data_IF_995844046208
#
_entry.id   IF_995844046208
#
_cell.length_a   1.000
_cell.length_b   1.000
_cell.length_c   1.000
_cell.angle_alpha   90.00
_cell.angle_beta   90.00
_cell.angle_gamma   90.00
#
_symmetry.space_group_name_H-M   'P 1'
#
loop_
_entity.id
_entity.type
_entity.pdbx_description
1 polymer ?
#
# COMPACT_ATOMS: atom_id res chain seq x y z
N UNK A 1 -43.92 13.60 -36.36
CA UNK A 1 -44.79 12.39 -37.28
C UNK A 1 -44.29 11.32 -37.32
N UNK A 2 -43.25 11.05 -37.13
CA UNK A 2 -41.60 10.00 -37.29
C UNK A 2 -41.52 8.94 -35.92
N UNK A 3 -42.12 9.56 -34.92
CA UNK A 3 -41.07 8.79 -33.64
C UNK A 3 -42.21 8.10 -32.83
N UNK A 4 -43.42 6.84 -33.48
CA UNK A 4 -44.61 6.53 -32.75
C UNK A 4 -44.16 5.01 -33.28
N UNK A 5 -43.42 4.45 -34.17
CA UNK A 5 -44.05 2.88 -34.79
C UNK A 5 -42.68 2.29 -34.61
N UNK A 6 -41.79 2.12 -33.59
CA UNK A 6 -40.46 1.10 -33.60
C UNK A 6 -41.05 0.58 -32.32
N UNK A 7 -41.92 0.72 -31.29
CA UNK A 7 -41.79 -0.19 -29.41
C UNK A 7 -42.41 -1.22 -29.46
N UNK A 8 -43.14 -1.80 -30.27
CA UNK A 8 -43.83 -2.79 -30.34
C UNK A 8 -43.78 -4.14 -31.21
N UNK A 9 -42.60 -4.21 -31.29
CA UNK A 9 -42.36 -5.74 -32.00
C UNK A 9 -41.13 -6.56 -31.86
N UNK A 10 -40.30 -6.74 -30.30
CA UNK A 10 -40.10 -7.43 -29.53
C UNK A 10 -39.86 -7.91 -28.12
N UNK A 11 -41.30 -8.27 -27.97
CA UNK A 11 -41.90 -9.18 -26.73
C UNK A 11 -42.78 -10.42 -27.50
N UNK A 12 -42.16 -11.69 -28.22
CA UNK A 12 -42.79 -12.90 -27.89
C UNK A 12 -41.91 -13.98 -28.56
N UNK A 13 -41.48 -14.21 -27.87
CA UNK A 13 -40.49 -15.52 -28.09
C UNK A 13 -39.18 -16.18 -26.95
N UNK A 14 -39.51 -16.27 -26.34
CA UNK A 14 -38.46 -17.43 -25.81
C UNK A 14 -39.25 -18.12 -24.61
N UNK A 15 -39.36 -19.34 -25.23
CA UNK A 15 -39.91 -20.59 -24.80
C UNK A 15 -38.82 -20.98 -23.32
N UNK A 16 -39.61 -21.74 -22.78
CA UNK A 16 -38.68 -22.18 -21.34
C UNK A 16 -37.91 -23.27 -21.55
N UNK A 17 -36.77 -23.61 -21.53
CA UNK A 17 -35.84 -25.14 -21.39
C UNK A 17 -36.02 -25.25 -20.16
N UNK A 18 -36.47 -26.31 -19.97
CA UNK A 18 -36.36 -27.15 -19.18
C UNK A 18 -35.13 -28.12 -18.61
N UNK A 19 -35.37 -28.06 -16.91
CA UNK A 19 -34.58 -28.97 -16.61
C UNK A 19 -34.14 -30.35 -16.56
N UNK A 20 -33.24 -30.22 -16.66
CA UNK A 20 -32.21 -31.65 -15.87
C UNK A 20 -30.83 -31.67 -16.68
N UNK A 21 -29.76 -31.60 -15.93
CA UNK A 21 -28.85 -32.28 -15.74
C UNK A 21 -27.72 -31.76 -14.78
N UNK A 22 -28.17 -32.67 -13.55
CA UNK A 22 -27.20 -31.80 -12.50
C UNK A 22 -26.10 -33.13 -12.59
N UNK A 23 -25.08 -32.81 -13.19
CA UNK A 23 -23.35 -33.38 -13.50
C UNK A 23 -22.70 -33.06 -11.97
N UNK A 24 -22.55 -34.40 -10.91
CA UNK A 24 -22.42 -34.14 -9.74
C UNK A 24 -20.63 -32.89 -9.33
N UNK A 25 -20.69 -31.78 -8.95
CA UNK A 25 -19.23 -31.60 -9.15
C UNK A 25 -19.04 -32.13 -7.93
N UNK A 26 -17.40 -32.54 -8.09
CA UNK A 26 -16.90 -33.31 -7.29
C UNK A 26 -16.70 -32.18 -5.82
N UNK A 27 -17.21 -32.43 -4.73
CA UNK A 27 -16.90 -31.50 -3.83
C UNK A 27 -15.56 -31.35 -3.02
N UNK A 28 -14.06 -31.38 -3.45
CA UNK A 28 -13.04 -32.18 -3.49
C UNK A 28 -12.04 -30.89 -3.41
N UNK A 29 -12.54 -29.51 -3.84
CA UNK A 29 -11.76 -28.66 -4.53
C UNK A 29 -11.99 -27.22 -3.86
N UNK A 30 -12.83 -26.80 -2.99
CA UNK A 30 -12.94 -25.80 -2.09
C UNK A 30 -12.46 -26.05 -0.70
N UNK A 31 -11.02 -25.91 -0.61
CA UNK A 31 -10.21 -25.60 0.38
C UNK A 31 -10.57 -24.23 0.53
N UNK A 32 -11.32 -23.91 1.30
CA UNK A 32 -12.01 -22.77 2.17
C UNK A 32 -10.47 -22.03 2.78
N UNK A 33 -9.95 -20.96 1.92
CA UNK A 33 -9.02 -19.91 2.27
C UNK A 33 -9.69 -19.51 3.57
N UNK A 34 -9.58 -20.03 5.15
CA UNK A 34 -9.90 -19.28 6.15
C UNK A 34 -8.91 -18.40 5.65
N UNK A 35 -8.92 -16.99 5.34
CA UNK A 35 -8.11 -16.05 5.52
C UNK A 35 -8.12 -15.35 7.39
N UNK A 36 -7.10 -16.36 8.04
CA UNK A 36 -7.10 -16.00 9.23
C UNK A 36 -6.22 -14.60 10.00
N UNK A 37 -7.60 -13.71 9.41
CA UNK A 37 -7.72 -12.20 9.56
C UNK A 37 -7.55 -12.37 11.11
N UNK A 38 -6.35 -12.35 12.06
CA UNK A 38 -5.79 -12.33 13.74
C UNK A 38 -6.73 -10.72 14.14
N UNK A 39 -7.86 -10.14 13.61
CA UNK A 39 -7.81 -8.53 14.28
C UNK A 39 -8.02 -8.64 15.16
N UNK A 40 -7.80 -8.19 16.19
CA UNK A 40 -8.03 -8.77 17.24
C UNK A 40 -8.90 -7.19 17.57
N UNK A 41 -10.30 -6.86 18.32
CA UNK A 41 -11.08 -6.11 18.18
C UNK A 41 -10.89 -5.73 19.30
N UNK A 42 -10.93 -5.12 20.48
CA UNK A 42 -10.60 -4.36 21.54
C UNK A 42 -11.78 -3.51 21.78
N UNK A 43 -12.97 -3.15 22.81
CA UNK A 43 -13.76 -2.67 22.79
C UNK A 43 -13.52 -1.27 24.62
N UNK A 44 -13.43 -0.32 23.97
CA UNK A 44 -12.82 -0.05 25.21
C UNK A 44 -14.30 0.75 25.73
N UNK A 45 -14.79 0.63 26.96
CA UNK A 45 -16.01 0.84 27.67
C UNK A 45 -16.46 2.23 27.58
N UNK A 46 -17.18 2.94 27.22
CA UNK A 46 -17.44 4.26 27.62
C UNK A 46 -17.57 4.46 29.41
N UNK A 47 -17.28 5.75 29.40
CA UNK A 47 -16.89 6.65 30.66
C UNK A 47 -18.17 6.81 31.73
N UNK A 48 -19.27 7.01 30.81
CA UNK A 48 -20.64 7.48 31.43
C UNK A 48 -21.60 7.48 30.81
N UNK A 49 -22.67 7.49 31.30
CA UNK A 49 -23.98 7.43 30.52
C UNK A 49 -24.04 8.83 29.01
N UNK A 50 -24.15 8.07 27.85
CA UNK A 50 -24.01 9.50 27.19
C UNK A 50 -22.90 9.21 26.17
N UNK A 51 -21.65 8.63 26.31
CA UNK A 51 -20.48 8.53 26.16
C UNK A 51 -20.70 7.30 25.10
N UNK A 52 -20.07 7.75 23.88
CA UNK A 52 -19.45 6.56 22.58
C UNK A 52 -18.63 5.48 23.22
N UNK A 53 -19.26 4.31 22.13
CA UNK A 53 -17.71 3.42 22.74
C UNK A 53 -17.06 3.67 21.68
N UNK A 54 -15.82 3.32 21.64
CA UNK A 54 -14.16 3.46 21.24
C UNK A 54 -13.92 2.06 20.89
N UNK A 55 -14.83 1.91 19.13
CA UNK A 55 -14.35 0.33 18.77
C UNK A 55 -13.14 0.60 18.08
N UNK A 56 -11.91 -0.37 18.63
CA UNK A 56 -10.58 0.04 18.14
C UNK A 56 -9.97 -1.36 17.15
N UNK A 57 -9.29 -1.47 16.42
CA UNK A 57 -9.40 -2.50 15.27
C UNK A 57 -7.65 -2.79 15.13
N UNK A 58 -7.48 -3.68 15.57
CA UNK A 58 -5.54 -4.22 15.27
C UNK A 58 -5.42 -5.23 14.61
N UNK A 59 -4.78 -5.20 13.47
CA UNK A 59 -4.57 -6.03 12.21
C UNK A 59 -2.74 -6.63 12.62
N UNK A 60 -2.79 -7.83 13.37
CA UNK A 60 -1.87 -8.09 13.40
C UNK A 60 -1.26 -9.33 12.75
N UNK A 61 -0.31 -9.08 11.86
CA UNK A 61 0.31 -9.50 10.51
C UNK A 61 1.60 -10.08 11.57
N UNK A 62 1.45 -11.77 11.44
CA UNK A 62 2.85 -12.64 11.48
C UNK A 62 3.45 -12.20 10.67
N UNK A 63 4.96 -11.88 11.20
CA UNK A 63 5.95 -12.11 10.58
C UNK A 63 5.82 -12.73 9.34
N UNK A 64 6.02 -12.38 7.89
CA UNK A 64 6.06 -13.57 6.97
C UNK A 64 7.37 -14.35 7.06
N UNK A 65 7.57 -15.76 6.81
CA UNK A 65 8.33 -15.87 6.70
C UNK A 65 8.92 -15.52 5.10
N UNK A 66 10.59 -15.28 5.37
CA UNK A 66 11.37 -15.19 3.72
C UNK A 66 11.19 -16.20 2.95
N UNK A 67 10.90 -16.31 2.06
CA UNK A 67 10.28 -17.35 0.82
C UNK A 67 11.50 -16.61 0.33
N UNK A 68 12.78 -17.23 0.09
CA UNK A 68 13.99 -16.59 -1.15
C UNK A 68 13.44 -16.97 -2.17
N UNK A 69 13.64 -16.13 -3.12
CA UNK A 69 13.08 -16.48 -4.67
C UNK A 69 13.90 -17.65 -5.15
N UNK A 70 13.28 -18.93 -5.46
CA UNK A 70 13.83 -20.05 -5.56
C UNK A 70 14.45 -20.04 -7.05
N UNK A 71 15.49 -19.76 -6.91
CA UNK A 71 16.54 -20.17 -8.02
C UNK A 71 16.68 -21.11 -8.81
N UNK A 72 15.49 -21.67 -9.39
CA UNK A 72 15.38 -22.78 -10.51
C UNK A 72 16.54 -23.07 -11.66
N UNK A 73 17.65 -23.31 -10.74
CA UNK A 73 18.62 -24.13 -10.95
C UNK A 73 18.77 -25.72 -11.81
N UNK A 74 17.54 -25.54 -12.23
CA UNK A 74 18.02 -26.68 -13.37
C UNK A 74 19.01 -26.52 -14.28
N UNK A 75 20.60 -27.55 -13.79
CA UNK A 75 21.24 -27.84 -14.44
C UNK A 75 21.16 -28.07 -15.85
N UNK A 76 21.10 -26.73 -16.57
CA UNK A 76 21.37 -27.02 -18.26
C UNK A 76 22.60 -27.34 -18.44
N UNK A 77 22.47 -28.86 -18.78
CA UNK A 77 23.72 -29.65 -19.27
C UNK A 77 24.26 -29.00 -20.59
N UNK A 78 25.36 -28.24 -20.65
CA UNK A 78 26.42 -27.90 -22.04
C UNK A 78 25.73 -28.93 -22.92
N UNK A 79 25.14 -28.48 -23.83
CA UNK A 79 24.93 -29.13 -25.09
C UNK A 79 25.13 -27.93 -26.71
N UNK A 80 26.30 -28.16 -26.86
CA UNK A 80 26.01 -27.36 -28.05
C UNK A 80 25.36 -26.81 -29.13
N UNK A 81 25.45 -25.37 -29.31
CA UNK A 81 24.72 -25.11 -30.60
C UNK A 81 24.32 -25.39 -30.93
N UNK A 82 22.83 -25.38 -30.52
CA UNK A 82 21.31 -25.43 -31.38
C UNK A 82 20.72 -23.80 -31.69
N UNK A 83 20.61 -23.35 -32.84
CA UNK A 83 19.56 -22.61 -33.10
C UNK A 83 18.17 -22.90 -32.57
N UNK A 84 18.06 -23.13 -31.67
CA UNK A 84 16.41 -23.17 -31.27
C UNK A 84 15.69 -21.83 -31.31
N UNK A 85 14.69 -21.93 -32.54
CA UNK A 85 13.52 -20.90 -32.12
C UNK A 85 12.91 -20.54 -31.05
N UNK A 86 13.47 -20.36 -29.83
CA UNK A 86 12.93 -20.34 -28.59
C UNK A 86 12.60 -18.98 -28.58
N UNK A 87 12.11 -18.08 -27.48
CA UNK A 87 11.97 -16.43 -27.48
C UNK A 87 13.14 -16.67 -26.47
N UNK A 88 13.69 -15.37 -26.84
CA UNK A 88 15.01 -15.07 -26.06
C UNK A 88 14.82 -14.82 -24.62
N UNK A 89 15.80 -15.35 -23.54
CA UNK A 89 15.51 -15.49 -22.65
C UNK A 89 16.43 -14.02 -21.82
N UNK A 90 16.45 -13.21 -21.64
CA UNK A 90 17.15 -11.62 -21.16
C UNK A 90 18.52 -11.86 -20.29
N UNK A 91 17.76 -13.20 -19.18
CA UNK A 91 18.13 -13.42 -17.93
C UNK A 91 19.66 -14.56 -18.21
N UNK A 92 19.67 -14.89 -19.39
CA UNK A 92 20.41 -15.78 -19.72
C UNK A 92 22.24 -15.39 -20.03
N UNK A 93 22.17 -13.86 -20.35
CA UNK A 93 23.34 -13.02 -20.33
C UNK A 93 23.80 -12.74 -19.09
N UNK A 94 22.96 -13.41 -18.35
CA UNK A 94 23.69 -12.66 -16.57
C UNK A 94 23.17 -13.83 -15.20
N UNK A 95 23.17 -14.72 -16.37
CA UNK A 95 22.69 -16.50 -15.58
C UNK A 95 23.31 -16.51 -14.01
N UNK A 96 24.48 -15.87 -14.09
CA UNK A 96 25.65 -16.06 -12.37
C UNK A 96 24.97 -14.95 -11.85
N UNK A 97 23.95 -14.34 -11.62
CA UNK A 97 23.74 -12.76 -10.82
C UNK A 97 23.01 -13.24 -9.79
N UNK A 98 23.21 -13.28 -8.78
CA UNK A 98 22.70 -13.36 -7.33
C UNK A 98 21.86 -12.28 -6.89
N UNK A 99 20.33 -12.20 -6.36
CA UNK A 99 19.82 -11.02 -5.62
C UNK A 99 20.16 -10.67 -4.60
N UNK A 100 20.32 -9.35 -3.91
CA UNK A 100 20.42 -9.05 -2.98
C UNK A 100 19.74 -9.86 -1.69
N UNK A 101 20.31 -10.18 -0.75
CA UNK A 101 19.61 -11.08 0.77
C UNK A 101 18.88 -9.91 1.27
N UNK A 102 17.92 -10.49 1.82
CA UNK A 102 16.92 -9.21 2.78
C UNK A 102 17.85 -9.29 3.91
N UNK A 103 18.85 -9.89 4.17
CA UNK A 103 19.76 -9.43 5.58
C UNK A 103 20.51 -8.49 5.77
N UNK A 104 20.56 -7.61 4.09
CA UNK A 104 21.18 -6.62 3.99
C UNK A 104 20.74 -5.29 4.53
N UNK A 105 19.15 -5.54 4.89
CA UNK A 105 18.45 -4.40 5.04
C UNK A 105 18.48 -4.69 6.69
N UNK A 106 18.86 -3.34 7.08
CA UNK A 106 18.18 -2.82 8.83
C UNK A 106 17.06 -3.63 9.21
N UNK A 107 17.27 -4.12 9.93
CA UNK A 107 16.02 -4.41 11.06
C UNK A 107 15.11 -3.21 11.82
N UNK A 108 14.64 -2.53 11.75
CA UNK A 108 14.18 -1.22 12.47
C UNK A 108 12.35 -1.66 13.02
N UNK A 109 12.16 -1.20 14.06
CA UNK A 109 11.49 -1.03 14.17
C UNK A 109 10.51 -2.45 15.17
N UNK A 110 9.91 -2.46 16.40
CA UNK A 110 9.23 -3.55 17.01
C UNK A 110 8.08 -3.67 15.92
N UNK A 111 8.18 -4.75 15.44
CA UNK A 111 6.42 -5.39 14.55
C UNK A 111 5.40 -4.93 15.16
N UNK A 112 5.10 -4.40 16.49
CA UNK A 112 4.18 -4.74 17.65
C UNK A 112 3.57 -3.05 17.36
N UNK A 113 2.96 -2.69 16.90
CA UNK A 113 2.27 -1.07 16.82
C UNK A 113 1.67 -1.09 18.80
N UNK A 114 2.66 -0.22 19.13
CA UNK A 114 2.53 0.09 20.41
C UNK A 114 1.21 1.18 20.80
N UNK A 115 0.09 0.42 21.31
CA UNK A 115 -1.24 1.09 21.41
C UNK A 115 -1.20 2.33 23.10
N UNK A 116 -1.25 3.49 23.17
CA UNK A 116 -1.36 3.98 23.46
C UNK A 116 -3.05 4.30 23.37
N UNK A 117 -3.98 3.83 24.69
CA UNK A 117 -5.01 3.80 24.72
C UNK A 117 -5.69 5.05 26.00
N UNK A 118 -4.50 5.10 26.35
CA UNK A 118 -5.07 6.60 26.96
C UNK A 118 -4.91 7.95 25.67
N UNK A 119 -4.10 8.13 25.08
CA UNK A 119 -4.14 9.08 23.99
C UNK A 119 -4.99 8.31 22.81
N UNK A 120 -5.65 7.30 22.44
CA UNK A 120 -6.96 7.06 21.77
C UNK A 120 -8.19 7.63 22.32
N UNK A 121 -8.21 7.60 23.66
CA UNK A 121 -9.44 7.96 24.46
C UNK A 121 -9.31 9.53 24.49
N UNK A 122 -8.41 10.25 24.87
CA UNK A 122 -8.03 11.38 24.65
C UNK A 122 -8.32 11.97 23.73
N UNK A 123 -7.88 11.75 22.36
CA UNK A 123 -8.00 12.00 20.99
C UNK A 123 -9.86 11.95 20.67
N UNK A 124 -10.20 10.83 21.10
CA UNK A 124 -11.63 10.55 20.70
C UNK A 124 -12.43 11.80 21.15
N UNK A 125 -12.22 11.88 22.81
CA UNK A 125 -13.15 12.78 23.36
C UNK A 125 -12.87 14.27 23.05
N UNK A 126 -11.85 14.45 22.65
CA UNK A 126 -11.18 16.13 22.03
C UNK A 126 -12.21 16.24 20.43
N UNK A 127 -11.90 15.23 20.02
CA UNK A 127 -12.44 15.32 18.69
C UNK A 127 -14.22 15.12 18.77
N UNK A 128 -14.86 14.91 19.43
CA UNK A 128 -16.14 14.37 20.00
C UNK A 128 -17.22 15.90 20.79
N UNK A 129 -15.76 16.39 21.49
CA UNK A 129 -16.56 17.73 21.81
C UNK A 129 -16.25 19.02 21.51
N UNK A 130 -15.03 18.88 20.31
CA UNK A 130 -14.86 19.54 19.16
C UNK A 130 -16.30 20.06 18.23
N UNK A 131 -16.70 18.72 17.74
CA UNK A 131 -18.22 18.56 17.48
C UNK A 131 -19.37 19.27 17.92
N UNK A 132 -19.28 18.65 18.94
CA UNK A 132 -20.55 18.80 19.88
C UNK A 132 -20.49 20.33 19.66
N UNK A 133 -19.63 21.24 20.01
CA UNK A 133 -19.50 22.75 20.26
C UNK A 133 -19.95 22.77 19.05
N UNK A 134 -20.04 22.74 18.10
CA UNK A 134 -20.35 23.40 16.75
C UNK A 134 -21.87 22.76 16.54
N UNK A 135 -22.78 22.10 17.22
CA UNK A 135 -24.17 21.25 17.43
C UNK A 135 -23.69 20.41 16.04
N UNK A 136 -22.67 19.44 16.11
CA UNK A 136 -22.79 18.35 15.55
C UNK A 136 -22.87 17.40 16.25
N UNK A 137 -23.68 16.40 16.31
CA UNK A 137 -23.96 15.02 16.69
C UNK A 137 -23.32 13.83 15.92
N UNK A 138 -22.55 12.86 16.75
CA UNK A 138 -21.94 11.71 15.81
C UNK A 138 -22.66 10.76 16.74
N UNK A 139 -23.08 9.69 15.71
CA UNK A 139 -23.72 8.29 16.00
C UNK A 139 -22.80 6.99 16.64
N UNK A 140 -21.63 7.00 15.68
CA UNK A 140 -20.41 6.47 16.08
C UNK A 140 -19.10 6.90 15.50
N UNK A 141 -18.10 6.00 16.63
CA UNK A 141 -16.90 6.29 16.18
C UNK A 141 -15.81 5.35 16.36
N UNK A 142 -15.10 5.31 15.32
CA UNK A 142 -14.40 3.72 15.36
C UNK A 142 -12.57 4.41 15.14
N UNK A 143 -11.96 4.26 15.78
CA UNK A 143 -10.48 3.87 15.52
C UNK A 143 -9.83 2.64 15.03
N UNK A 144 -8.90 3.13 13.85
CA UNK A 144 -7.66 2.22 12.94
C UNK A 144 -6.66 2.67 13.36
N UNK A 145 -5.73 2.17 14.28
CA UNK A 145 -4.39 2.57 14.40
C UNK A 145 -3.35 2.12 13.19
N UNK A 146 -2.76 3.15 12.64
CA UNK A 146 -1.46 2.93 11.38
C UNK A 146 -0.10 3.22 12.39
N UNK A 147 0.83 2.90 11.74
CA UNK A 147 2.20 2.85 12.40
C UNK A 147 2.37 4.85 12.29
N UNK A 148 2.30 5.58 11.54
CA UNK A 148 2.69 7.02 11.58
C UNK A 148 0.97 7.87 12.14
N UNK A 149 -0.50 7.53 11.85
CA UNK A 149 -1.58 8.60 11.91
C UNK A 149 -2.51 6.71 12.70
N UNK A 150 -3.87 7.37 13.97
CA UNK A 150 -4.49 6.95 14.00
C UNK A 150 -5.60 7.25 13.15
N UNK A 151 -6.48 6.33 12.29
CA UNK A 151 -7.86 6.63 11.50
C UNK A 151 -9.12 6.98 12.58
N UNK A 152 -9.76 7.91 12.88
CA UNK A 152 -11.18 8.08 13.38
C UNK A 152 -12.19 7.95 12.24
N UNK A 153 -12.62 6.76 12.23
CA UNK A 153 -14.27 6.79 11.46
C UNK A 153 -15.39 7.17 12.30
N UNK A 154 -15.74 8.35 11.89
CA UNK A 154 -17.02 8.57 12.29
C UNK A 154 -18.44 8.45 11.74
N UNK A 155 -19.64 8.52 12.14
CA UNK A 155 -20.63 8.74 11.37
C UNK A 155 -21.69 9.26 11.91
N UNK A 156 -21.84 10.52 11.25
CA UNK A 156 -22.41 11.71 11.84
C UNK A 156 -23.78 11.16 11.52
N UNK A 157 -25.12 12.01 12.50
CA UNK A 157 -26.66 11.77 12.77
C UNK A 157 -26.91 12.24 11.65
N UNK A 158 -28.14 11.98 11.53
CA UNK A 158 -28.90 12.50 10.32
C UNK A 158 -29.19 13.29 10.18
N UNK A 159 -29.01 13.99 8.83
CA UNK A 159 -29.16 15.62 8.74
C UNK A 159 -28.08 16.50 8.78
N UNK A 160 -26.69 16.10 9.49
CA UNK A 160 -25.14 16.42 9.07
C UNK A 160 -25.11 16.69 7.86
N UNK A 161 -24.70 17.82 7.51
CA UNK A 161 -23.98 18.10 6.31
C UNK A 161 -22.73 17.64 6.61
N UNK A 162 -21.79 16.66 5.20
CA UNK A 162 -20.86 16.57 5.66
C UNK A 162 -19.39 18.03 5.12
N UNK A 163 -19.88 18.76 5.05
CA UNK A 163 -18.69 20.35 4.71
C UNK A 163 -18.95 20.66 5.56
N UNK A 164 -19.99 20.49 6.85
CA UNK A 164 -19.77 21.64 8.09
C UNK A 164 -18.41 20.63 8.55
N UNK A 165 -18.46 19.19 8.87
CA UNK A 165 -17.48 19.06 9.75
C UNK A 165 -15.89 18.55 8.48
N UNK A 166 -15.75 19.00 7.56
CA UNK A 166 -14.77 19.41 6.56
C UNK A 166 -13.83 20.87 6.99
N UNK A 167 -15.08 21.65 7.05
CA UNK A 167 -14.67 22.70 7.63
C UNK A 167 -14.23 23.19 8.80
N UNK A 168 -14.20 22.23 9.59
CA UNK A 168 -13.68 22.07 11.13
C UNK A 168 -12.30 21.98 11.44
N UNK A 169 -11.83 21.55 9.82
CA UNK A 169 -10.36 20.62 10.20
C UNK A 169 -9.40 21.19 11.04
N UNK A 170 -9.37 22.43 10.45
CA UNK A 170 -8.19 23.25 11.73
C UNK A 170 -8.66 23.85 13.43
N UNK A 171 -9.73 23.62 13.33
CA UNK A 171 -10.42 23.78 14.69
C UNK A 171 -10.10 22.17 15.70
N UNK A 172 -10.16 21.46 14.42
CA UNK A 172 -10.06 19.95 15.16
C UNK A 172 -8.75 19.86 15.96
N UNK A 173 -7.63 19.97 14.73
CA UNK A 173 -5.89 20.19 14.70
C UNK A 173 -5.74 20.95 15.56
N UNK A 174 -6.03 22.33 16.08
CA UNK A 174 -5.97 23.01 17.06
C UNK A 174 -6.77 22.41 18.60
N UNK A 175 -7.46 21.50 18.79
CA UNK A 175 -7.80 20.81 19.85
C UNK A 175 -7.22 19.70 20.17
N UNK A 176 -6.74 19.28 18.98
CA UNK A 176 -5.81 17.75 19.64
C UNK A 176 -4.79 18.38 19.72
N UNK A 177 -4.08 19.67 19.29
CA UNK A 177 -3.00 19.85 19.51
C UNK A 177 -1.74 19.75 18.34
N UNK A 178 -2.09 19.11 17.44
CA UNK A 178 -1.81 18.33 16.11
C UNK A 178 -1.01 19.09 15.58
N UNK A 179 -0.19 19.37 14.59
CA UNK A 179 0.79 19.63 13.59
C UNK A 179 -0.53 20.39 12.37
N UNK A 180 -1.30 19.01 12.27
CA UNK A 180 -1.76 19.15 10.95
C UNK A 180 -2.91 17.64 11.16
N UNK A 181 -4.22 17.54 10.83
CA UNK A 181 -4.85 16.29 10.48
C UNK A 181 -5.44 16.37 9.00
N UNK A 182 -6.10 15.45 8.59
CA UNK A 182 -6.24 15.74 7.47
C UNK A 182 -8.04 14.68 7.75
N UNK A 183 -9.15 15.61 6.71
CA UNK A 183 -10.51 14.75 6.69
C UNK A 183 -10.99 14.39 5.79
N UNK A 184 -10.72 13.07 5.36
CA UNK A 184 -11.50 12.01 4.28
C UNK A 184 -12.87 12.15 4.23
N UNK A 185 -13.57 12.66 3.46
CA UNK A 185 -14.78 13.05 3.66
C UNK A 185 -15.53 13.23 2.28
N UNK A 186 -16.33 12.22 1.06
CA UNK A 186 -16.74 10.79 2.08
C UNK A 186 -15.57 9.94 2.23
N UNK A 187 -15.45 8.91 2.90
CA UNK A 187 -14.55 7.71 2.64
C UNK A 187 -15.04 7.00 1.88
N UNK A 188 -14.10 6.95 0.65
CA UNK A 188 -14.17 5.94 -0.35
C UNK A 188 -14.97 4.33 0.27
N UNK A 189 -15.70 4.55 -0.99
CA UNK A 189 -16.72 2.56 -0.58
C UNK A 189 -17.04 2.58 1.27
N UNK A 190 -17.28 3.78 2.34
CA UNK A 190 -18.11 3.78 3.21
C UNK A 190 -18.82 5.05 3.30
N UNK A 191 -19.69 5.02 4.08
CA UNK A 191 -20.66 5.97 4.46
C UNK A 191 -20.02 6.80 5.53
N UNK A 192 -18.56 7.14 5.55
CA UNK A 192 -18.41 7.58 6.90
C UNK A 192 -16.99 8.62 6.70
N UNK A 193 -17.12 9.51 7.78
CA UNK A 193 -15.81 10.63 7.40
C UNK A 193 -14.72 9.84 8.79
N UNK A 194 -13.65 9.92 7.66
CA UNK A 194 -12.46 9.70 8.27
C UNK A 194 -11.95 10.87 8.34
N UNK A 195 -11.16 10.78 9.68
CA UNK A 195 -9.76 11.92 10.51
C UNK A 195 -8.81 11.32 10.41
N UNK A 196 -7.70 11.66 9.82
CA UNK A 196 -6.41 11.34 10.28
C UNK A 196 -5.45 11.89 11.15
N UNK A 197 -5.32 11.74 12.47
CA UNK A 197 -4.63 12.68 13.25
C UNK A 197 -3.14 11.55 13.66
N UNK A 198 -1.95 12.78 13.46
CA UNK A 198 -0.82 11.87 13.74
C UNK A 198 -0.78 11.26 14.80
N UNK A 199 0.03 10.08 15.19
CA UNK A 199 0.40 9.88 16.55
C UNK A 199 1.76 10.44 16.78
N UNK A 200 1.22 10.77 18.34
CA UNK A 200 2.19 11.56 18.98
C UNK A 200 3.90 10.84 19.08
N UNK A 201 3.88 9.34 18.83
CA UNK A 201 5.19 8.55 18.85
C UNK A 201 5.08 7.90 17.41
N UNK A 202 5.09 8.24 16.32
CA UNK A 202 5.11 7.62 14.73
C UNK A 202 6.12 6.93 15.28
N UNK A 203 5.54 5.44 14.55
CA UNK A 203 6.50 3.99 14.44
C UNK A 203 7.25 4.14 12.96
N UNK A 204 8.69 3.83 12.39
CA UNK A 204 9.39 3.62 11.30
C UNK A 204 9.03 2.39 10.61
N UNK A 205 8.67 2.66 9.68
CA UNK A 205 8.38 1.17 8.74
C UNK A 205 9.20 0.82 7.65
N UNK A 206 9.76 -0.47 8.13
CA UNK A 206 11.54 -0.56 7.77
C UNK A 206 11.19 -0.93 6.28
N UNK A 207 12.23 -0.36 5.84
CA UNK A 207 12.20 -1.46 4.24
C UNK A 207 12.08 -2.66 3.73
N UNK A 208 12.79 -3.15 5.12
CA UNK A 208 12.61 -4.44 5.17
C UNK A 208 11.87 -5.50 5.65
N UNK A 209 10.82 -4.96 6.57
CA UNK A 209 9.57 -5.62 6.72
C UNK A 209 8.34 -6.01 5.32
N UNK A 210 8.60 -4.29 4.31
CA UNK A 210 7.81 -4.16 3.33
C UNK A 210 8.50 -5.38 2.64
N UNK A 211 9.87 -5.30 2.35
CA UNK A 211 10.37 -6.04 1.03
C UNK A 211 9.89 -7.55 1.07
N UNK A 212 10.09 -7.87 2.58
CA UNK A 212 10.13 -9.08 2.95
C UNK A 212 8.49 -9.96 2.84
N UNK A 213 7.83 -8.45 2.72
CA UNK A 213 5.78 -9.06 2.62
C UNK A 213 6.00 -9.81 1.02
N UNK A 214 4.37 -10.94 2.11
CA UNK A 214 3.84 -11.95 0.95
C UNK A 214 3.82 -11.36 -0.56
N UNK A 215 3.26 -10.37 0.07
CA UNK A 215 2.53 -8.84 -1.34
C UNK A 215 3.62 -8.54 -2.58
N UNK A 216 4.58 -8.28 -1.50
CA UNK A 216 5.89 -7.45 -2.47
C UNK A 216 6.59 -8.55 -3.23
N UNK A 217 6.68 -10.13 -2.31
CA UNK A 217 7.52 -11.16 -3.29
C UNK A 217 6.58 -11.79 -3.95
N UNK A 218 5.52 -11.64 -4.13
CA UNK A 218 4.50 -12.68 -4.86
C UNK A 218 3.49 -12.23 -5.95
N UNK A 219 4.07 -10.19 -5.90
CA UNK A 219 3.24 -9.31 -7.05
C UNK A 219 4.14 -9.82 -8.53
N UNK A 220 3.09 -9.56 -9.30
CA UNK A 220 3.22 -9.81 -10.61
C UNK A 220 3.51 -8.50 -11.87
N UNK A 221 3.68 -7.19 -10.68
CA UNK A 221 3.84 -5.66 -11.41
C UNK A 221 5.19 -5.91 -12.38
N UNK A 222 5.29 -4.86 -13.38
CA UNK A 222 6.18 -5.24 -14.06
C UNK A 222 7.56 -4.28 -13.19
N UNK A 223 7.30 -3.33 -12.94
CA UNK A 223 8.62 -2.65 -11.80
C UNK A 223 7.96 -2.07 -10.73
N UNK A 224 7.67 -3.05 -9.53
CA UNK A 224 7.12 -2.89 -8.25
C UNK A 224 7.61 -2.32 -7.74
N UNK A 225 7.15 -1.21 -6.76
CA UNK A 225 7.89 -0.11 -5.81
C UNK A 225 7.31 -0.21 -4.44
N UNK A 226 7.88 -0.38 -3.21
CA UNK A 226 7.42 -0.39 -2.62
C UNK A 226 7.26 0.77 -1.30
N UNK A 227 6.30 1.14 -1.32
CA UNK A 227 5.56 2.75 -0.88
C UNK A 227 5.27 2.43 0.95
N UNK A 228 5.47 1.41 1.77
CA UNK A 228 5.14 1.57 2.94
C UNK A 228 3.94 1.06 3.37
N UNK A 229 3.52 1.57 4.18
CA UNK A 229 2.01 0.68 4.67
C UNK A 229 1.34 1.43 4.57
N UNK A 230 -0.02 1.11 4.15
CA UNK A 230 -1.07 2.36 5.00
C UNK A 230 -1.60 2.26 6.08
N UNK A 231 -2.88 3.21 6.22
CA UNK A 231 -3.08 3.19 7.61
C UNK A 231 -3.68 2.05 8.43
N UNK A 232 -4.35 1.04 7.18
CA UNK A 232 -4.88 -0.46 8.03
C UNK A 232 -3.77 -1.31 8.11
N UNK A 233 -2.12 -0.52 8.43
CA UNK A 233 -1.00 -1.32 8.52
C UNK A 233 -0.75 -2.29 7.13
N UNK A 234 -1.64 -2.33 5.99
CA UNK A 234 -1.73 -3.50 4.83
C UNK A 234 -0.19 -2.84 4.01
N UNK A 235 0.47 -3.54 3.34
CA UNK A 235 1.96 -3.08 2.88
C UNK A 235 1.22 -2.97 1.57
N UNK A 236 1.94 -1.35 1.05
CA UNK A 236 1.40 -0.62 -0.09
C UNK A 236 2.20 -0.86 -1.29
N UNK A 237 2.53 -0.99 -2.09
CA UNK A 237 3.17 -1.53 -3.78
C UNK A 237 2.19 -0.99 -4.89
N UNK A 238 3.13 0.05 -5.59
CA UNK A 238 2.40 0.57 -6.60
C UNK A 238 3.67 -0.38 -7.91
N UNK A 239 2.49 -0.35 -9.32
CA UNK A 239 3.49 -0.54 -10.90
C UNK A 239 3.66 0.70 -11.49
N UNK A 240 5.24 1.25 -10.83
CA UNK A 240 5.85 2.39 -11.71
C UNK A 240 5.61 1.96 -12.84
N UNK A 241 5.16 0.96 -13.74
CA UNK A 241 5.28 1.24 -14.99
C UNK A 241 4.24 1.57 -15.75
N UNK A 242 2.73 1.26 -14.98
CA UNK A 242 2.06 2.09 -15.14
C UNK A 242 1.88 3.77 -14.74
N UNK A 243 2.48 3.99 -14.30
CA UNK A 243 2.89 5.67 -13.80
C UNK A 243 3.98 6.19 -14.40
N UNK A 244 3.99 6.48 -15.73
CA UNK A 244 4.82 6.65 -16.94
C UNK A 244 6.17 8.16 -16.35
N UNK A 245 5.20 8.83 -15.79
CA UNK A 245 5.78 10.16 -14.91
C UNK A 245 5.76 10.32 -13.65
N UNK A 246 6.81 10.20 -12.80
CA UNK A 246 6.63 10.08 -11.00
C UNK A 246 7.04 11.79 -10.34
N UNK A 247 6.11 12.55 -10.16
CA UNK A 247 7.11 13.96 -9.45
C UNK A 247 6.84 13.19 -7.70
N UNK A 248 8.03 13.39 -7.14
CA UNK A 248 8.72 13.30 -5.86
C UNK A 248 8.51 14.97 -4.91
N UNK A 249 8.12 15.23 -4.59
CA UNK A 249 8.61 16.90 -4.01
C UNK A 249 8.87 16.50 -2.22
N UNK A 250 9.22 17.46 -1.60
CA UNK A 250 9.12 17.97 -0.06
C UNK A 250 10.37 18.48 -0.08
N UNK A 251 9.85 19.64 1.01
CA UNK A 251 11.02 19.79 1.90
C UNK A 251 12.06 19.36 2.13
N UNK A 252 13.07 20.04 2.23
CA UNK A 252 14.21 19.85 3.32
C UNK A 252 13.90 18.97 4.82
N UNK A 253 14.53 18.04 4.32
CA UNK A 253 14.61 16.98 5.63
C UNK A 253 13.47 15.94 5.76
N UNK A 254 12.21 16.07 5.02
CA UNK A 254 10.92 15.36 4.69
C UNK A 254 11.07 14.14 3.98
N UNK A 255 12.19 13.48 3.71
CA UNK A 255 12.44 12.19 3.49
C UNK A 255 12.45 11.98 1.25
N UNK A 256 12.44 13.28 0.61
CA UNK A 256 12.47 12.82 -0.46
C UNK A 256 13.74 11.88 -0.79
N UNK A 257 15.23 12.29 -0.41
CA UNK A 257 15.63 11.33 -0.91
C UNK A 257 15.89 9.89 -0.51
N UNK A 258 15.13 9.56 1.32
CA UNK A 258 14.92 8.39 1.40
C UNK A 258 13.78 7.41 0.73
N UNK A 259 12.55 8.63 0.35
CA UNK A 259 11.56 8.15 -0.66
C UNK A 259 12.16 7.59 -2.20
N UNK A 260 13.03 7.94 -2.88
CA UNK A 260 14.01 7.88 -3.77
C UNK A 260 14.71 6.77 -3.84
N UNK A 261 15.62 6.29 -2.86
CA UNK A 261 15.83 5.50 -2.61
C UNK A 261 14.86 4.10 -2.34
N UNK A 262 14.31 4.18 -1.58
CA UNK A 262 13.24 3.17 -0.99
C UNK A 262 12.35 2.65 -2.80
N UNK A 263 12.58 3.52 -3.91
CA UNK A 263 12.12 3.53 -4.86
C UNK A 263 13.37 2.61 -5.52
N UNK A 264 14.67 2.75 -5.69
CA UNK A 264 15.90 1.86 -6.49
C UNK A 264 15.91 1.12 -6.05
N UNK A 265 15.95 0.47 -4.58
CA UNK A 265 15.97 -0.48 -3.63
C UNK A 265 14.92 -1.54 -4.15
N UNK A 266 13.70 -1.05 -4.19
CA UNK A 266 12.69 -2.05 -4.34
C UNK A 266 13.20 -2.80 -5.69
N UNK A 267 13.81 -2.08 -6.47
CA UNK A 267 13.60 -2.79 -8.03
C UNK A 267 14.84 -3.47 -7.70
N UNK A 268 15.79 -2.92 -7.27
CA UNK A 268 17.27 -4.02 -7.05
C UNK A 268 17.00 -4.97 -6.41
N UNK A 269 15.94 -5.59 -5.47
CA UNK A 269 15.96 -6.52 -5.00
C UNK A 269 14.31 -7.41 -5.85
N UNK A 270 13.77 -6.96 -6.72
CA UNK A 270 12.61 -7.56 -7.52
C UNK A 270 12.82 -8.00 -8.88
N UNK A 271 14.12 -7.00 -9.32
CA UNK A 271 14.12 -7.11 -11.06
C UNK A 271 15.75 -7.55 -11.33
N UNK A 272 15.59 -8.59 -12.27
CA UNK A 272 17.42 -8.79 -12.55
C UNK A 272 17.87 -7.99 -13.60
N UNK A 273 19.07 -7.66 -13.84
CA UNK A 273 19.66 -6.45 -14.58
C UNK A 273 19.60 -6.23 -15.76
N UNK A 274 19.23 -7.88 -15.98
CA UNK A 274 18.84 -7.81 -17.93
C UNK A 274 17.41 -7.07 -17.79
N UNK A 275 16.87 -6.98 -17.54
CA UNK A 275 14.87 -6.55 -17.09
C UNK A 275 15.02 -5.39 -16.74
N UNK A 276 16.06 -4.31 -16.39
CA UNK A 276 15.85 -3.01 -15.72
C UNK A 276 17.25 -2.65 -16.33
N UNK A 277 17.38 -1.30 -16.78
CA UNK A 277 18.60 -0.40 -16.35
C UNK A 277 18.38 0.86 -15.95
N UNK A 278 18.96 1.65 -15.31
CA UNK A 278 18.68 3.16 -14.73
C UNK A 278 19.83 4.22 -15.21
N UNK A 279 18.89 5.22 -15.68
CA UNK A 279 19.62 6.34 -16.02
C UNK A 279 19.30 7.06 -15.21
N UNK A 280 20.56 7.58 -14.48
CA UNK A 280 20.56 8.45 -13.39
C UNK A 280 20.76 9.26 -13.73
N UNK A 281 20.32 10.85 -13.24
CA UNK A 281 21.04 12.07 -13.12
C UNK A 281 21.00 12.97 -12.00
N UNK A 282 22.01 13.36 -11.20
CA UNK A 282 22.34 14.14 -10.20
C UNK A 282 23.37 15.18 -9.98
N UNK A 283 22.81 16.41 -10.83
CA UNK A 283 23.46 17.63 -10.80
C UNK A 283 24.28 18.07 -9.83
N UNK A 284 23.69 18.09 -7.98
CA UNK A 284 24.48 18.11 -6.76
C UNK A 284 25.63 16.69 -6.55
N UNK A 285 25.57 15.84 -7.80
CA UNK A 285 26.37 14.72 -6.66
C UNK A 285 26.10 14.40 -5.03
N UNK A 286 25.27 14.48 -4.87
CA UNK A 286 25.01 14.17 -3.05
C UNK A 286 23.74 12.77 -3.26
N UNK A 287 23.10 12.29 -3.66
CA UNK A 287 21.88 11.97 -3.45
C UNK A 287 21.91 10.57 -4.26
N UNK A 288 22.49 10.52 -5.38
CA UNK A 288 22.75 9.41 -6.09
C UNK A 288 23.99 8.52 -6.33
N UNK A 289 25.16 9.00 -6.00
CA UNK A 289 26.47 8.93 -6.18
C UNK A 289 26.81 7.88 -5.61
N UNK A 290 26.31 7.02 -4.16
CA UNK A 290 25.99 5.86 -3.52
C UNK A 290 26.02 4.56 -4.92
N UNK A 291 25.23 4.98 -5.58
CA UNK A 291 24.58 3.97 -6.77
C UNK A 291 25.88 3.72 -8.11
N UNK A 292 26.86 4.63 -8.23
CA UNK A 292 27.75 4.36 -8.72
C UNK A 292 28.20 2.95 -8.38
N UNK A 293 28.35 1.92 -7.76
CA UNK A 293 28.80 0.65 -7.27
C UNK A 293 27.65 0.08 -7.85
N UNK A 294 26.60 -0.03 -8.41
CA UNK A 294 26.01 -1.05 -8.90
C UNK A 294 25.92 -0.57 -10.62
N UNK A 295 27.19 0.18 -11.00
CA UNK A 295 27.60 0.52 -12.70
C UNK A 295 27.10 -0.34 -13.53
N UNK A 296 27.95 -1.41 -13.36
CA UNK A 296 28.68 -2.90 -14.02
C UNK A 296 26.94 -3.95 -14.51
N UNK A 297 25.86 -3.47 -13.43
CA UNK A 297 24.66 -4.02 -13.87
C UNK A 297 23.75 -3.28 -14.11
N UNK A 298 23.58 -2.37 -13.70
CA UNK A 298 21.97 -1.91 -13.09
C UNK A 298 21.93 -0.41 -14.38
N UNK A 299 23.24 0.38 -14.25
CA UNK A 299 23.38 1.61 -14.81
C UNK A 299 23.70 1.46 -16.38
N UNK A 300 22.69 2.25 -16.53
CA UNK A 300 22.99 2.87 -18.35
C UNK A 300 23.81 4.00 -18.73
N UNK A 301 24.71 3.73 -19.06
CA UNK A 301 25.85 4.69 -19.14
C UNK A 301 26.11 5.49 -20.87
N UNK A 302 25.79 6.50 -20.75
CA UNK A 302 25.93 7.47 -22.02
C UNK A 302 27.32 7.06 -22.57
N UNK A 303 27.28 6.86 -24.30
CA UNK A 303 28.34 6.35 -24.66
C UNK A 303 29.86 7.22 -24.78
N UNK A 304 29.35 8.21 -24.52
CA UNK A 304 30.47 9.20 -24.05
C UNK A 304 30.98 10.00 -22.89
N UNK A 305 30.03 9.42 -22.00
CA UNK A 305 30.01 10.28 -20.49
C UNK A 305 31.18 9.04 -19.74
N UNK A 306 32.14 10.10 -18.89
CA UNK A 306 33.09 9.66 -18.40
C UNK A 306 32.39 8.71 -16.73
N UNK A 307 31.36 9.51 -16.21
CA UNK A 307 30.99 8.88 -15.08
C UNK A 307 29.67 8.18 -15.78
N UNK A 308 28.95 7.02 -14.82
CA UNK A 308 28.23 5.98 -14.85
C UNK A 308 26.37 6.91 -14.65
N UNK A 309 26.81 8.12 -13.32
CA UNK A 309 25.36 9.51 -13.30
C UNK A 309 26.04 10.16 -14.04
N UNK A 310 25.38 10.97 -14.32
CA UNK A 310 24.74 12.21 -15.11
C UNK A 310 25.52 13.32 -14.05
N UNK A 311 25.66 14.16 -14.60
CA UNK A 311 26.21 15.39 -13.10
C UNK A 311 25.90 16.79 -14.31
N UNK A 312 25.79 16.65 -15.38
CA UNK A 312 25.43 17.87 -16.30
C UNK A 312 24.47 17.58 -17.11
#
# INVERSE_FOLDING_TARGET
>A
RLSKTLNNQIVNEVEPILEDETLPIKSDLIQEFEINVNAKIEKIPAKGEGDLELIVEHQIHAEPEFIAPVNSNEEVADDGFIHAKGDYDPKADLSGYIFPEIELLEKHGNDSITINNEELQANKDRILDTLKNYSIEIEKIKATIGPTVTLYEIVPAPGVRISKIKNLEDDIALSLSALGIRIIAPMPGKGTIGIEVPNQKPEVVSMRSIIASEKFQNTSFDLPIALGKTITNETFIADLAKMPHLLMAGATGQGKSVGLNAILVSLLYKKHPSQIKFVLVDPKKVELTLFNTIERHFLAKLPNAEESIITD
#
